data_IF_311758540886
#
_entry.id   IF_311758540886
#
_cell.length_a   1.000
_cell.length_b   1.000
_cell.length_c   1.000
_cell.angle_alpha   90.00
_cell.angle_beta   90.00
_cell.angle_gamma   90.00
#
_symmetry.space_group_name_H-M   'P 1'
#
loop_
_entity.id
_entity.type
_entity.pdbx_description
1 polymer ?
#
# COMPACT_ATOMS: atom_id res chain seq x y z
N UNK A 1 8.53 -13.66 -2.01
CA UNK A 1 9.38 -13.18 -1.19
C UNK A 1 9.85 -11.60 -1.12
N UNK A 2 9.20 -10.72 -0.41
CA UNK A 2 9.44 -9.61 -0.25
C UNK A 2 10.53 -8.66 0.15
N UNK A 3 10.46 -7.35 -0.03
CA UNK A 3 11.62 -6.86 0.21
C UNK A 3 11.41 -5.17 0.29
N UNK A 4 12.42 -4.69 1.17
CA UNK A 4 12.12 -3.29 0.85
C UNK A 4 11.99 -2.61 -0.55
N UNK A 5 10.97 -1.43 -0.21
CA UNK A 5 10.47 -1.06 -1.53
C UNK A 5 9.61 -1.82 -2.64
N UNK A 6 9.21 -2.57 -2.57
CA UNK A 6 8.33 -3.25 -2.72
C UNK A 6 7.17 -2.90 -2.72
N UNK A 7 6.21 -2.91 -3.73
CA UNK A 7 4.72 -2.33 -4.08
C UNK A 7 4.10 -3.79 -3.59
N UNK A 8 2.78 -3.13 -2.14
CA UNK A 8 2.11 -3.74 -1.58
C UNK A 8 0.85 -3.75 -1.58
N UNK A 9 -0.42 -4.78 -1.50
CA UNK A 9 -1.86 -3.73 -1.31
C UNK A 9 -2.34 -4.57 0.11
N UNK A 10 -3.08 -3.83 0.64
CA UNK A 10 -3.40 -4.49 1.86
C UNK A 10 -4.88 -5.37 1.58
N UNK A 11 -4.94 -6.28 2.08
CA UNK A 11 -5.86 -7.21 1.96
C UNK A 11 -7.55 -6.75 2.77
N UNK A 12 -6.87 -5.81 3.72
CA UNK A 12 -8.03 -5.78 4.73
C UNK A 12 -8.20 -4.11 4.80
N UNK A 13 -9.27 -3.54 5.58
CA UNK A 13 -9.83 -2.43 5.94
C UNK A 13 -8.64 -2.11 7.37
N UNK A 14 -8.27 -1.10 6.98
CA UNK A 14 -8.16 -0.12 8.55
C UNK A 14 -8.39 1.22 8.92
N UNK A 15 -9.88 1.43 9.41
CA UNK A 15 -10.11 2.63 9.00
C UNK A 15 -9.68 3.35 9.89
N UNK A 16 -8.93 3.37 10.91
CA UNK A 16 -8.52 3.72 12.08
C UNK A 16 -6.88 4.77 11.87
N UNK A 17 -6.43 4.21 10.35
CA UNK A 17 -5.86 4.28 10.00
C UNK A 17 -6.04 5.04 8.00
N UNK A 18 -7.45 5.32 7.84
CA UNK A 18 -7.97 5.85 6.20
C UNK A 18 -7.54 5.15 5.45
N UNK A 19 -7.06 3.47 5.76
CA UNK A 19 -6.48 2.95 4.92
C UNK A 19 -7.91 1.87 4.67
N UNK A 20 -8.12 1.59 3.25
CA UNK A 20 -8.98 0.10 2.77
C UNK A 20 -8.54 -0.67 1.57
N UNK A 21 -8.86 -1.96 1.84
CA UNK A 21 -8.80 -2.94 1.33
C UNK A 21 -8.18 -2.39 -0.34
N UNK A 22 -7.21 -2.80 -0.91
CA UNK A 22 -6.91 -2.29 -2.16
C UNK A 22 -6.05 -1.28 -2.47
N UNK A 23 -5.62 -0.61 -0.99
CA UNK A 23 -4.85 0.58 -1.36
C UNK A 23 -3.55 -0.10 -1.53
N UNK A 24 -2.66 0.39 -1.82
CA UNK A 24 -1.02 0.24 -2.60
C UNK A 24 -0.19 0.81 -1.76
N UNK A 25 0.69 0.42 -0.85
CA UNK A 25 1.77 1.27 -0.16
C UNK A 25 2.35 0.24 -0.62
N UNK A 26 4.17 0.89 -0.10
CA UNK A 26 5.30 0.14 0.05
C UNK A 26 6.11 -0.16 1.17
N UNK A 27 6.75 -1.42 0.87
CA UNK A 27 7.51 -1.74 2.31
C UNK A 27 8.65 -0.86 2.40
N UNK A 28 8.61 -0.02 3.61
CA UNK A 28 9.50 1.17 3.99
C UNK A 28 10.93 0.26 4.78
N UNK A 29 10.01 -1.00 5.63
CA UNK A 29 11.43 -1.70 6.17
C UNK A 29 10.33 -2.66 6.44
N UNK A 30 11.76 -3.82 7.04
CA UNK A 30 11.13 -5.27 7.33
C UNK A 30 12.04 -5.78 8.68
N UNK A 31 10.91 -6.07 9.48
CA UNK A 31 11.45 -6.39 10.99
C UNK A 31 12.55 -8.09 11.13
N UNK A 32 13.33 -7.99 11.79
CA UNK A 32 14.46 -8.58 11.87
C UNK A 32 13.74 -10.49 11.95
N UNK A 33 12.88 -10.80 12.55
CA UNK A 33 11.88 -12.16 13.31
C UNK A 33 11.47 -12.60 11.66
N UNK A 34 11.23 -11.84 10.84
CA UNK A 34 10.32 -12.05 9.87
C UNK A 34 8.82 -12.01 9.70
N UNK A 35 8.04 -12.14 8.65
CA UNK A 35 6.56 -12.23 8.24
C UNK A 35 6.48 -10.95 8.85
N UNK A 36 7.00 -9.69 9.38
CA UNK A 36 5.99 -8.44 9.61
C UNK A 36 6.78 -7.15 8.95
N UNK A 37 6.01 -6.43 8.32
CA UNK A 37 6.69 -5.39 7.26
C UNK A 37 6.17 -4.20 7.36
N UNK A 38 6.77 -2.67 7.83
CA UNK A 38 5.88 -1.69 8.00
C UNK A 38 6.03 -1.51 6.17
N UNK A 39 4.65 -0.92 6.34
CA UNK A 39 4.42 -0.27 4.62
C UNK A 39 3.66 0.85 4.75
N UNK A 40 4.48 1.93 4.28
CA UNK A 40 4.04 3.23 3.77
C UNK A 40 3.05 3.54 2.94
N UNK A 41 2.05 3.92 3.54
CA UNK A 41 0.77 4.34 1.99
C UNK A 41 1.23 6.15 1.91
N UNK A 42 1.15 6.81 0.51
CA UNK A 42 1.26 8.13 0.29
C UNK A 42 0.06 8.40 -0.39
N UNK A 43 -0.01 9.57 -0.46
CA UNK A 43 -1.39 10.03 -1.67
C UNK A 43 -0.49 10.73 -3.15
N UNK A 44 -1.18 11.14 -3.46
CA UNK A 44 -0.43 11.78 -4.58
C UNK A 44 0.23 13.04 -4.57
N UNK A 45 0.40 13.35 -3.81
CA UNK A 45 0.98 14.75 -3.13
C UNK A 45 2.50 14.14 -2.64
N UNK A 46 2.58 13.06 -2.65
CA UNK A 46 4.39 12.29 -1.83
C UNK A 46 4.27 12.16 -0.52
N UNK A 47 2.53 12.76 0.21
CA UNK A 47 2.90 12.75 1.77
C UNK A 47 2.35 11.40 2.02
N UNK A 48 2.91 10.94 3.29
CA UNK A 48 2.56 9.70 4.43
C UNK A 48 1.13 9.87 4.50
N UNK A 49 0.03 9.02 4.17
CA UNK A 49 -0.82 9.12 4.94
C UNK A 49 -1.42 7.97 6.23
N UNK A 50 -0.75 7.18 6.07
CA UNK A 50 -0.50 5.93 6.95
C UNK A 50 1.04 5.47 7.00
N UNK A 51 1.63 4.70 8.04
CA UNK A 51 2.32 3.54 8.17
C UNK A 51 1.43 2.50 8.97
N UNK A 52 1.74 1.19 8.82
CA UNK A 52 0.89 -0.08 9.48
C UNK A 52 1.97 -1.14 9.32
N UNK A 53 2.15 -1.79 10.54
CA UNK A 53 2.93 -2.72 10.48
C UNK A 53 2.04 -4.09 10.31
N UNK A 54 2.10 -4.71 9.71
CA UNK A 54 1.16 -5.76 8.25
C UNK A 54 1.96 -7.03 8.41
N UNK A 55 1.75 -8.27 8.32
CA UNK A 55 1.96 -9.91 8.48
C UNK A 55 1.64 -9.69 6.95
N UNK A 56 2.39 -11.12 6.76
CA UNK A 56 2.62 -11.46 5.31
C UNK A 56 1.35 -11.57 4.90
N UNK A 57 0.04 -12.38 5.74
CA UNK A 57 -1.42 -12.87 5.12
C UNK A 57 -1.96 -11.46 5.42
N UNK A 58 -1.52 -10.39 5.51
CA UNK A 58 -2.19 -8.59 5.10
C UNK A 58 -2.43 -8.06 3.85
N UNK A 59 -0.74 -8.54 3.56
CA UNK A 59 -0.65 -7.61 2.36
C UNK A 59 -0.56 -8.80 0.93
N UNK A 60 -0.39 -7.93 -0.33
CA UNK A 60 -0.57 -8.79 -1.12
C UNK A 60 0.01 -8.31 -2.13
N UNK A 61 1.03 -8.89 -3.16
CA UNK A 61 2.39 -8.69 -3.71
C UNK A 61 1.86 -7.97 -4.88
N UNK A 62 2.39 -7.02 -5.46
CA UNK A 62 1.83 -5.99 -6.38
C UNK A 62 2.45 -6.69 -7.03
N UNK A 63 2.10 -7.08 -8.71
CA UNK A 63 3.07 -7.33 -9.38
C UNK A 63 3.56 -6.44 -10.59
N UNK A 64 4.56 -5.52 -10.59
CA UNK A 64 4.89 -4.44 -11.50
C UNK A 64 4.45 -4.54 -12.77
N UNK A 65 4.71 -5.59 -13.45
CA UNK A 65 4.48 -6.15 -14.96
C UNK A 65 3.43 -6.08 -15.36
N UNK A 66 2.18 -5.99 -14.11
CA UNK A 66 1.15 -6.00 -15.06
C UNK A 66 0.02 -5.33 -13.79
N UNK A 67 0.36 -4.71 -13.30
CA UNK A 67 0.28 -3.38 -12.24
C UNK A 67 -0.26 -2.23 -12.85
N UNK A 68 -1.41 -1.29 -13.09
CA UNK A 68 -1.45 0.02 -13.08
C UNK A 68 -2.05 0.66 -11.57
N UNK A 69 -1.74 1.65 -11.02
CA UNK A 69 -1.77 2.53 -10.21
C UNK A 69 -3.24 3.52 -10.82
N UNK A 70 -4.50 3.35 -10.06
CA UNK A 70 -5.50 3.58 -10.27
C UNK A 70 -5.74 5.40 -9.12
N UNK A 71 -6.27 6.03 -9.81
CA UNK A 71 -6.52 7.44 -9.05
C UNK A 71 -7.39 7.29 -9.29
N UNK A 72 -8.92 7.42 -7.85
CA UNK A 72 -10.04 7.22 -7.61
C UNK A 72 -10.79 8.59 -8.07
N UNK A 73 -11.99 8.71 -8.88
CA UNK A 73 -12.81 9.91 -8.84
C UNK A 73 -12.20 10.85 -9.59
N UNK A 74 -11.39 10.61 -11.04
CA UNK A 74 -11.12 11.50 -12.07
C UNK A 74 -12.16 12.14 -12.51
N UNK A 75 -12.45 13.51 -12.26
CA UNK A 75 -13.45 14.66 -12.56
C UNK A 75 -12.93 14.70 -14.05
N UNK A 76 -14.38 14.01 -14.84
CA UNK A 76 -14.12 14.73 -16.45
C UNK A 76 -14.70 16.34 -16.44
N UNK A 77 -13.28 17.17 -16.57
CA UNK A 77 -13.99 18.67 -16.63
C UNK A 77 -14.70 18.39 -18.07
N UNK A 78 -15.39 18.51 -18.06
CA UNK A 78 -16.84 18.82 -20.14
C UNK A 78 -16.41 20.44 -19.80
N UNK A 79 -15.71 20.48 -20.37
CA UNK A 79 -15.49 21.82 -21.68
C UNK A 79 -16.75 22.08 -21.79
#
# INVERSE_FOLDING_TARGET
>A
MYKEADLETIVKDLPEKELVRGHVGTIAFMYDDGGLYEVEFINALGETVAAATLSESEIFAVQPQNAILHVANVSTNTV
#
